data_IF_475962475055
#
_entry.id   IF_475962475055
#
_cell.length_a   1.000
_cell.length_b   1.000
_cell.length_c   1.000
_cell.angle_alpha   90.00
_cell.angle_beta   90.00
_cell.angle_gamma   90.00
#
_symmetry.space_group_name_H-M   'P 1'
#
loop_
_entity.id
_entity.type
_entity.pdbx_description
1 polymer ?
#
# COMPACT_ATOMS: atom_id res chain seq x y z
N UNK A 1 -11.44 7.57 20.95
CA UNK A 1 -11.30 8.30 19.96
C UNK A 1 -13.18 8.25 19.33
N UNK A 2 -13.25 9.63 19.32
CA UNK A 2 -15.06 10.08 18.95
C UNK A 2 -14.70 9.51 17.26
N UNK A 3 -15.65 8.57 16.54
CA UNK A 3 -14.87 8.60 14.99
C UNK A 3 -15.21 9.53 13.96
N UNK A 4 -14.67 9.97 13.35
CA UNK A 4 -15.17 10.71 12.35
C UNK A 4 -15.75 10.72 11.41
N UNK A 5 -17.22 11.16 10.83
CA UNK A 5 -18.39 10.64 10.23
C UNK A 5 -17.91 9.82 9.03
N UNK A 6 -16.11 10.40 8.41
CA UNK A 6 -16.33 9.62 7.34
C UNK A 6 -15.12 8.06 7.54
N UNK A 7 -14.93 8.06 9.00
CA UNK A 7 -14.45 6.82 9.03
C UNK A 7 -15.50 5.91 8.98
N UNK A 8 -16.84 5.84 9.83
CA UNK A 8 -17.82 5.00 9.54
C UNK A 8 -18.39 4.86 8.35
N UNK A 9 -18.21 5.99 7.45
CA UNK A 9 -18.68 6.11 6.38
C UNK A 9 -18.33 4.94 5.21
N UNK A 10 -16.72 5.31 5.53
CA UNK A 10 -15.26 4.06 4.89
C UNK A 10 -15.71 2.90 5.14
N UNK A 11 -15.94 2.66 6.30
CA UNK A 11 -15.80 1.43 6.85
C UNK A 11 -17.16 0.43 6.16
N UNK A 12 -18.22 1.13 6.37
CA UNK A 12 -19.48 0.90 5.58
C UNK A 12 -19.44 0.46 4.15
N UNK A 13 -18.61 1.25 3.54
CA UNK A 13 -18.59 0.60 2.34
C UNK A 13 -17.76 -0.44 1.92
N UNK A 14 -16.52 -0.51 2.67
CA UNK A 14 -15.42 -1.58 3.15
C UNK A 14 -16.66 -2.78 3.00
N UNK A 15 -17.21 -2.96 3.83
CA UNK A 15 -18.31 -4.05 4.69
C UNK A 15 -19.06 -3.94 2.99
N UNK A 16 -19.55 -3.23 2.46
CA UNK A 16 -20.41 -3.54 1.06
C UNK A 16 -19.94 -4.38 0.28
N UNK A 17 -18.60 -3.52 -0.17
CA UNK A 17 -18.33 -3.93 -1.99
C UNK A 17 -16.75 -4.41 -1.82
N UNK A 18 -16.35 -4.38 -0.30
CA UNK A 18 -14.94 -5.48 0.00
C UNK A 18 -13.61 -3.95 -0.72
N UNK A 19 -13.77 -3.05 -0.99
CA UNK A 19 -12.85 -1.83 -1.36
C UNK A 19 -13.56 -0.64 -1.18
N UNK A 20 -12.79 0.33 -0.95
CA UNK A 20 -12.97 2.13 -1.02
C UNK A 20 -12.08 2.93 -1.24
N UNK A 21 -11.95 3.31 -2.57
CA UNK A 21 -11.11 4.30 -3.62
C UNK A 21 -11.68 5.80 -1.99
N UNK A 22 -10.61 6.44 -1.64
CA UNK A 22 -10.65 7.43 -1.10
C UNK A 22 -9.98 8.51 -1.42
N UNK A 23 -10.13 9.85 -1.73
CA UNK A 23 -9.52 10.75 -2.42
C UNK A 23 -9.00 11.60 -1.02
N UNK A 24 -7.54 12.28 -2.21
CA UNK A 24 -6.53 12.83 -0.98
C UNK A 24 -7.67 14.32 0.17
N UNK A 25 -8.44 14.94 -0.62
CA UNK A 25 -8.64 15.95 0.69
C UNK A 25 -9.84 14.73 2.28
N UNK A 26 -10.61 13.59 1.33
CA UNK A 26 -10.86 13.10 2.65
C UNK A 26 -10.10 12.10 3.49
N UNK A 27 -9.38 11.87 2.74
CA UNK A 27 -8.28 10.97 3.49
C UNK A 27 -6.99 12.16 4.28
N UNK A 28 -6.91 13.20 3.88
CA UNK A 28 -6.48 14.42 4.89
C UNK A 28 -6.83 14.47 5.77
N UNK A 29 -8.61 14.64 5.82
CA UNK A 29 -9.48 15.05 6.84
C UNK A 29 -9.36 13.82 7.86
N UNK A 30 -8.98 11.97 7.23
CA UNK A 30 -8.88 11.43 8.35
C UNK A 30 -7.73 11.14 9.04
N UNK A 31 -6.99 11.38 7.96
CA UNK A 31 -5.27 11.44 9.04
C UNK A 31 -5.09 12.85 9.49
N UNK A 32 -6.02 13.67 9.39
CA UNK A 32 -5.33 14.68 10.64
C UNK A 32 -4.22 15.25 10.07
N UNK A 33 -4.37 16.70 9.03
CA UNK A 33 -2.96 16.80 8.66
C UNK A 33 -1.94 17.73 9.85
N UNK A 34 -2.35 18.23 10.91
CA UNK A 34 -1.22 18.85 11.90
C UNK A 34 -0.48 17.48 13.01
N UNK A 35 -1.38 15.95 12.57
CA UNK A 35 -0.29 14.82 13.02
C UNK A 35 0.68 14.34 11.72
N UNK A 36 0.46 14.85 10.79
CA UNK A 36 1.54 14.58 9.67
C UNK A 36 2.84 16.01 9.56
N UNK A 37 3.33 15.85 10.70
CA UNK A 37 4.36 17.12 10.80
C UNK A 37 5.50 17.23 10.27
N UNK A 38 6.14 15.52 9.83
CA UNK A 38 7.18 15.29 8.84
C UNK A 38 6.79 14.81 7.34
N UNK A 39 6.09 15.22 6.81
CA UNK A 39 5.05 14.68 5.68
C UNK A 39 6.07 15.07 4.83
N UNK A 40 7.03 16.25 4.11
CA UNK A 40 7.85 16.37 3.51
C UNK A 40 9.25 15.40 3.46
N UNK A 41 9.40 15.28 5.02
CA UNK A 41 10.62 13.87 4.76
C UNK A 41 10.06 12.95 4.51
N UNK A 42 9.15 12.58 4.75
CA UNK A 42 8.28 11.10 4.91
C UNK A 42 8.29 11.32 3.10
N UNK A 43 7.74 11.82 2.36
CA UNK A 43 7.62 11.66 0.71
C UNK A 43 8.62 11.27 0.32
N UNK A 44 9.59 12.93 0.57
CA UNK A 44 10.87 12.80 0.27
C UNK A 44 11.79 11.18 0.23
N UNK A 45 11.82 10.01 1.29
CA UNK A 45 12.54 9.36 1.23
C UNK A 45 11.97 8.26 0.15
N UNK A 46 10.91 8.13 -0.90
CA UNK A 46 10.72 7.61 -1.93
C UNK A 46 12.26 7.65 -3.04
N UNK A 47 13.06 8.74 -2.84
CA UNK A 47 13.69 8.96 -3.28
C UNK A 47 15.17 8.02 -2.78
N UNK A 48 15.40 7.91 -2.29
CA UNK A 48 16.11 6.73 -1.67
C UNK A 48 15.86 5.31 -1.33
N UNK A 49 14.70 4.70 -2.34
CA UNK A 49 14.91 3.48 -2.14
C UNK A 49 15.83 2.64 -3.04
N UNK A 50 15.89 1.76 -2.63
CA UNK A 50 17.14 0.53 -3.37
C UNK A 50 16.17 -0.31 -4.33
N UNK A 51 16.84 -0.88 -5.00
CA UNK A 51 16.30 -2.14 -6.16
C UNK A 51 15.87 -2.87 -5.80
N UNK A 52 14.60 -3.94 -5.95
CA UNK A 52 14.25 -4.89 -5.90
C UNK A 52 15.28 -6.01 -6.36
N UNK A 53 16.12 -6.31 -5.86
CA UNK A 53 16.90 -7.77 -6.11
C UNK A 53 16.17 -9.10 -7.14
N UNK A 54 15.15 -8.94 -6.24
CA UNK A 54 14.74 -10.29 -6.64
C UNK A 54 13.67 -10.12 -7.81
N UNK A 55 12.94 -9.11 -8.07
CA UNK A 55 12.26 -8.78 -9.18
C UNK A 55 13.27 -8.75 -10.76
N UNK A 56 14.80 -7.70 -9.95
CA UNK A 56 15.59 -7.64 -11.36
C UNK A 56 15.94 -9.16 -11.65
N UNK A 57 16.04 -10.01 -10.68
CA UNK A 57 16.39 -11.47 -11.68
C UNK A 57 15.25 -11.87 -12.35
N UNK A 58 14.35 -11.30 -12.91
CA UNK A 58 13.49 -11.48 -14.00
C UNK A 58 13.22 -10.37 -14.59
N UNK A 59 14.16 -9.87 -14.74
CA UNK A 59 14.14 -8.25 -15.97
C UNK A 59 13.40 -6.95 -15.62
N UNK A 60 12.79 -7.36 -14.70
CA UNK A 60 12.07 -6.15 -14.01
C UNK A 60 12.56 -5.03 -13.47
N UNK A 61 12.03 -4.03 -13.36
CA UNK A 61 12.30 -2.98 -12.18
C UNK A 61 11.81 -2.31 -10.82
N UNK A 62 12.01 -2.25 -9.76
CA UNK A 62 11.22 -1.29 -8.76
C UNK A 62 11.83 -1.31 -7.61
N UNK A 63 11.92 -0.48 -7.31
CA UNK A 63 12.83 0.52 -5.97
C UNK A 63 11.45 -0.05 -4.69
N UNK A 64 12.27 -0.12 -3.93
CA UNK A 64 11.59 -0.50 -2.53
C UNK A 64 12.27 -0.79 -0.77
N UNK A 65 11.68 -0.32 -0.41
CA UNK A 65 12.30 -0.94 1.16
C UNK A 65 11.12 -1.86 1.98
N UNK A 66 11.61 -2.17 3.17
CA UNK A 66 10.05 -2.92 3.96
C UNK A 66 10.65 -2.74 5.67
N UNK A 67 9.55 -2.80 6.02
CA UNK A 67 9.46 -2.99 7.29
C UNK A 67 8.05 -3.94 8.06
N UNK A 68 8.34 -4.44 9.14
CA UNK A 68 6.93 -5.53 9.79
C UNK A 68 6.76 -4.46 11.33
N UNK A 69 5.56 -4.55 11.46
CA UNK A 69 5.21 -3.90 12.82
C UNK A 69 3.99 -4.90 13.77
N UNK A 70 3.82 -4.72 14.89
CA UNK A 70 2.60 -5.37 15.01
C UNK A 70 1.83 -4.63 15.57
N UNK A 71 0.45 -4.75 15.62
CA UNK A 71 -0.45 -3.48 16.06
C UNK A 71 -1.42 -4.20 16.95
N UNK A 72 -1.66 -4.51 18.06
CA UNK A 72 -2.67 -4.54 19.17
C UNK A 72 -3.72 -3.66 18.85
N UNK A 73 -5.20 -4.29 19.36
CA UNK A 73 -6.69 -3.74 18.40
C UNK A 73 -6.95 -2.46 19.23
N UNK A 74 -6.34 -2.42 20.74
CA UNK A 74 -6.24 -1.28 21.84
C UNK A 74 -4.96 -0.60 21.81
N UNK A 75 -3.87 -1.00 21.34
CA UNK A 75 -2.76 -0.71 21.59
C UNK A 75 -1.85 0.23 20.91
N UNK A 76 -0.38 0.41 20.70
CA UNK A 76 0.26 1.58 19.84
C UNK A 76 1.09 0.17 18.80
N UNK A 77 1.06 0.82 17.47
CA UNK A 77 1.59 0.01 16.90
C UNK A 77 3.11 -0.07 17.00
N UNK A 78 3.38 -1.09 16.86
CA UNK A 78 5.47 -1.13 17.22
C UNK A 78 5.91 -1.92 16.38
N UNK A 79 6.84 -0.93 15.78
CA UNK A 79 8.22 -1.84 15.10
C UNK A 79 8.71 -2.81 15.52
N UNK A 80 8.84 -4.36 14.82
CA UNK A 80 9.51 -5.01 14.61
C UNK A 80 11.02 -5.38 14.16
N UNK A 81 11.61 -6.31 14.49
CA UNK A 81 12.96 -6.52 14.22
C UNK A 81 12.52 -6.79 12.43
N UNK A 82 13.37 -6.27 12.01
CA UNK A 82 13.65 -6.69 10.65
C UNK A 82 13.23 -7.92 10.24
N UNK A 83 12.51 -8.66 9.51
CA UNK A 83 12.33 -9.82 9.10
C UNK A 83 12.02 -9.77 7.62
N UNK A 84 11.88 -11.25 6.62
CA UNK A 84 11.82 -11.18 5.34
C UNK A 84 9.76 -10.93 4.99
N UNK A 85 10.68 -10.37 4.02
CA UNK A 85 8.82 -10.42 3.32
C UNK A 85 8.44 -11.91 2.80
N UNK A 86 6.99 -12.73 3.09
CA UNK A 86 6.88 -14.03 2.21
C UNK A 86 5.35 -14.09 2.27
N UNK A 87 5.53 -14.36 0.61
CA UNK A 87 3.92 -14.88 -0.02
C UNK A 87 4.26 -16.39 -0.10
N UNK A 88 3.24 -17.40 -0.23
CA UNK A 88 2.88 -18.95 -0.94
C UNK A 88 2.87 -18.45 -2.26
N UNK A 89 3.28 -19.33 -3.06
CA UNK A 89 2.93 -19.14 -4.48
C UNK A 89 1.03 -19.37 -4.76
N UNK A 90 0.53 -19.10 -4.23
CA UNK A 90 -1.06 -19.35 -4.25
C UNK A 90 -1.30 -17.86 -4.64
N UNK A 91 -0.24 -16.79 -3.72
CA UNK A 91 -0.67 -15.11 -3.72
C UNK A 91 0.44 -14.80 -4.69
N UNK A 92 1.55 -15.23 -4.94
CA UNK A 92 2.75 -14.86 -5.77
C UNK A 92 3.23 -16.04 -6.71
N UNK A 93 2.77 -15.55 -7.61
CA UNK A 93 2.96 -16.76 -8.45
C UNK A 93 4.48 -16.42 -9.12
N UNK A 94 4.87 -15.32 -9.03
CA UNK A 94 6.05 -15.30 -9.78
C UNK A 94 7.55 -15.03 -8.57
N UNK A 95 7.34 -15.03 -7.57
CA UNK A 95 8.31 -14.99 -6.38
C UNK A 95 7.50 -15.75 -4.69
N UNK A 96 6.60 -16.43 -4.90
CA UNK A 96 6.42 -17.10 -3.59
C UNK A 96 7.33 -18.57 -3.00
N UNK A 97 6.76 -18.65 -2.01
CA UNK A 97 6.97 -19.55 -1.23
C UNK A 97 8.62 -19.23 -0.93
N UNK A 98 9.27 -18.51 -1.08
CA UNK A 98 10.80 -17.57 -0.59
C UNK A 98 10.71 -16.91 0.62
N UNK A 99 11.77 -16.42 1.26
CA UNK A 99 11.85 -15.36 2.13
C UNK A 99 12.38 -14.43 1.54
N UNK A 100 11.68 -13.41 1.02
CA UNK A 100 12.19 -11.95 0.78
C UNK A 100 13.21 -11.02 1.35
N UNK A 101 14.27 -10.90 1.40
CA UNK A 101 15.07 -9.75 2.44
C UNK A 101 15.24 -8.85 1.17
N UNK A 102 14.38 -7.22 1.83
CA UNK A 102 14.03 -6.53 1.31
C UNK A 102 14.90 -5.38 2.14
N UNK A 103 15.94 -3.58 1.64
CA UNK A 103 16.25 -3.41 2.39
C UNK A 103 15.44 -2.42 3.70
N UNK A 104 15.93 -2.19 4.47
CA UNK A 104 14.30 -1.94 5.76
C UNK A 104 14.32 -0.44 5.83
N UNK A 105 12.89 0.17 5.47
CA UNK A 105 12.53 1.55 5.92
C UNK A 105 13.40 1.84 7.11
N UNK A 106 14.28 3.16 6.66
CA UNK A 106 14.54 4.48 7.53
C UNK A 106 14.57 4.00 8.63
N UNK A 107 14.72 4.16 10.03
CA UNK A 107 14.22 4.23 11.40
C UNK A 107 13.63 5.73 11.50
N UNK A 108 14.07 6.32 10.94
CA UNK A 108 13.47 8.10 10.83
C UNK A 108 12.44 8.07 10.16
N UNK A 109 12.38 7.42 9.34
CA UNK A 109 10.66 7.44 8.25
C UNK A 109 9.70 6.18 9.31
N UNK A 110 10.21 4.96 9.87
CA UNK A 110 9.77 4.35 10.82
C UNK A 110 8.88 4.45 11.39
N UNK A 111 9.63 5.26 12.36
CA UNK A 111 9.40 6.14 13.78
C UNK A 111 8.60 7.80 13.55
N UNK A 112 8.52 8.08 12.07
CA UNK A 112 8.20 9.24 11.98
C UNK A 112 6.48 9.65 12.67
N UNK A 113 5.92 10.25 11.99
CA UNK A 113 4.95 11.22 12.72
C UNK A 113 4.19 10.65 11.92
N UNK A 114 4.07 11.11 10.33
CA UNK A 114 3.35 11.11 9.13
C UNK A 114 2.89 9.45 9.05
N UNK A 115 3.91 8.08 9.26
CA UNK A 115 3.94 6.53 9.37
C UNK A 115 3.15 6.19 10.65
N UNK A 116 3.53 6.77 11.28
CA UNK A 116 2.86 6.30 12.79
C UNK A 116 1.39 7.13 12.90
N UNK A 117 0.93 8.19 11.95
CA UNK A 117 -0.58 8.65 12.20
C UNK A 117 -1.19 7.22 10.85
N UNK A 118 -0.70 7.10 9.93
CA UNK A 118 -1.30 6.51 8.90
C UNK A 118 -1.35 4.43 9.43
N UNK A 119 -0.65 4.18 10.18
CA UNK A 119 -0.45 3.31 10.77
C UNK A 119 -2.01 2.95 11.62
N UNK A 120 -2.02 4.11 12.55
CA UNK A 120 -3.00 4.03 13.99
C UNK A 120 -4.29 4.68 12.54
N UNK A 121 -4.08 4.84 12.16
CA UNK A 121 -5.63 5.13 11.31
C UNK A 121 -5.92 3.88 10.33
N UNK A 122 -5.06 2.69 10.14
CA UNK A 122 -5.23 1.76 9.39
C UNK A 122 -5.76 0.70 10.88
N UNK A 123 -5.04 0.75 11.82
CA UNK A 123 -5.58 -0.20 12.57
C UNK A 123 -6.94 -0.07 13.33
N UNK A 124 -7.11 1.63 13.31
CA UNK A 124 -8.31 1.76 13.68
C UNK A 124 -9.58 1.75 13.26
N UNK A 125 -9.14 1.63 11.40
CA UNK A 125 -10.25 1.55 10.15
C UNK A 125 -10.40 0.28 10.33
N UNK A 126 -9.97 -0.81 10.51
CA UNK A 126 -9.83 -2.29 9.98
C UNK A 126 -10.01 -2.86 11.18
N UNK A 127 -9.27 -2.72 12.26
CA UNK A 127 -9.95 -2.88 14.02
C UNK A 127 -10.97 -2.95 13.80
N UNK A 128 -12.14 -2.02 13.57
CA UNK A 128 -13.75 -1.86 13.43
C UNK A 128 -14.60 -2.93 12.64
N UNK A 129 -13.83 -3.38 11.58
CA UNK A 129 -13.67 -4.13 10.31
C UNK A 129 -14.08 -5.73 10.89
N UNK A 130 -13.14 -6.26 12.29
CA UNK A 130 -12.56 -7.12 12.41
C UNK A 130 -12.44 -7.18 13.83
N UNK A 131 -13.24 -6.75 14.40
CA UNK A 131 -13.50 -6.78 16.21
C UNK A 131 -13.04 -7.95 16.83
N UNK A 132 -13.41 -8.77 16.67
CA UNK A 132 -12.69 -10.77 16.62
C UNK A 132 -11.32 -10.61 17.17
N UNK A 133 -10.29 -9.54 16.10
CA UNK A 133 -8.86 -9.92 16.07
C UNK A 133 -8.51 -9.06 17.13
N UNK A 134 -7.51 -9.68 17.96
CA UNK A 134 -6.86 -8.97 19.07
C UNK A 134 -5.76 -8.05 18.37
N UNK A 135 -4.72 -9.47 17.82
CA UNK A 135 -3.60 -8.92 17.24
C UNK A 135 -3.54 -8.72 15.71
N UNK A 136 -2.32 -7.84 15.27
CA UNK A 136 -2.48 -7.73 14.27
C UNK A 136 -0.35 -8.17 13.45
N UNK A 137 -0.29 -8.55 12.72
CA UNK A 137 1.08 -8.69 11.70
C UNK A 137 0.73 -7.83 10.67
N UNK A 138 1.25 -6.65 10.91
CA UNK A 138 1.57 -5.17 10.12
C UNK A 138 2.76 -5.49 9.13
N UNK A 139 2.90 -5.26 7.94
CA UNK A 139 3.73 -5.03 6.82
C UNK A 139 3.69 -3.87 5.96
N UNK A 140 4.80 -2.99 5.85
CA UNK A 140 4.86 -1.68 5.23
C UNK A 140 5.81 -1.88 3.89
N UNK A 141 5.49 -1.70 2.93
CA UNK A 141 6.14 -1.58 1.39
C UNK A 141 6.48 -0.29 0.87
N UNK A 142 7.39 0.37 1.25
CA UNK A 142 7.60 1.55 0.39
C UNK A 142 7.88 0.98 -1.31
N UNK A 143 7.11 1.52 -2.11
CA UNK A 143 7.32 1.49 -3.83
C UNK A 143 7.43 2.02 -4.54
N UNK A 144 8.61 2.88 -5.37
CA UNK A 144 8.29 3.19 -6.39
C UNK A 144 8.71 2.57 -7.81
N UNK A 145 7.31 2.52 -8.57
CA UNK A 145 7.71 2.60 -10.33
C UNK A 145 7.91 3.28 -11.00
N UNK A 146 9.00 3.42 -11.36
CA UNK A 146 9.76 4.01 -12.90
C UNK A 146 9.00 3.71 -13.77
N UNK A 147 8.96 4.54 -14.74
CA UNK A 147 8.62 3.53 -15.96
C UNK A 147 9.76 4.81 -17.13
N UNK A 148 10.16 4.06 -18.18
CA UNK A 148 10.94 4.76 -19.38
C UNK A 148 10.69 4.58 -20.63
N UNK A 149 11.24 5.44 -21.38
CA UNK A 149 10.82 5.43 -22.32
C UNK A 149 10.82 4.46 -23.43
N UNK A 150 11.74 3.11 -23.42
CA UNK A 150 11.69 2.07 -24.30
C UNK A 150 10.97 0.74 -22.87
N UNK A 151 10.59 0.96 -21.75
CA UNK A 151 9.91 0.24 -20.43
C UNK A 151 9.18 0.95 -19.49
N UNK A 152 8.13 0.12 -20.61
CA UNK A 152 6.96 0.30 -19.06
C UNK A 152 7.04 0.25 -17.64
N UNK A 153 6.52 0.71 -16.57
CA UNK A 153 6.18 0.76 -14.96
C UNK A 153 5.46 0.03 -14.91
N UNK A 154 5.77 -1.42 -14.21
CA UNK A 154 4.66 -2.43 -13.81
C UNK A 154 4.37 -2.50 -12.28
N UNK A 155 3.48 -1.98 -11.65
CA UNK A 155 3.24 -1.89 -10.41
C UNK A 155 2.87 -2.85 -10.03
N UNK A 156 1.58 -4.27 -10.48
CA UNK A 156 1.70 -5.53 -10.18
C UNK A 156 2.27 -6.33 -11.12
N UNK A 157 3.16 -6.87 -11.68
CA UNK A 157 3.57 -7.29 -12.45
C UNK A 157 3.37 -9.03 -12.60
N UNK A 158 2.33 -9.08 -11.31
CA UNK A 158 1.33 -10.15 -11.42
C UNK A 158 0.00 -10.56 -11.74
N UNK A 159 -0.42 -9.00 -12.36
CA UNK A 159 -1.56 -8.90 -12.83
C UNK A 159 -2.69 -8.83 -11.50
N UNK A 160 -3.96 -8.82 -11.74
CA UNK A 160 -4.64 -8.79 -11.18
C UNK A 160 -4.45 -10.00 -9.86
N UNK A 161 -4.50 -9.94 -8.85
CA UNK A 161 -3.87 -10.30 -7.67
C UNK A 161 -5.18 -10.56 -6.40
N UNK A 162 -4.29 -11.20 -4.82
CA UNK A 162 -4.36 -10.60 -3.83
C UNK A 162 -3.21 -11.19 -2.62
N UNK A 163 -3.16 -10.49 -1.94
CA UNK A 163 -1.93 -10.27 -0.84
C UNK A 163 -1.51 -11.35 -0.06
N UNK A 164 -3.04 -12.28 0.26
CA UNK A 164 -2.74 -13.44 1.48
C UNK A 164 -3.10 -12.56 2.41
N UNK A 165 -3.67 -11.76 2.89
CA UNK A 165 -3.83 -10.90 4.18
C UNK A 165 -5.03 -10.73 4.18
N UNK A 166 -5.28 -10.29 5.31
CA UNK A 166 -7.01 -9.66 5.63
C UNK A 166 -7.14 -8.10 4.93
N UNK A 167 -6.59 -7.33 5.21
CA UNK A 167 -7.14 -5.92 4.76
C UNK A 167 -5.53 -5.02 4.08
N UNK A 168 -5.83 -3.99 2.86
CA UNK A 168 -4.83 -3.45 2.43
C UNK A 168 -5.03 -1.84 2.62
N UNK A 169 -4.26 -1.34 2.99
CA UNK A 169 -4.05 0.18 2.39
C UNK A 169 -3.12 0.29 1.01
N UNK A 170 -3.68 1.19 0.02
CA UNK A 170 -2.45 1.65 -1.33
C UNK A 170 -3.00 3.18 -0.92
N UNK A 171 -1.56 3.67 -0.30
CA UNK A 171 -1.61 5.34 -0.49
C UNK A 171 -0.91 5.79 -1.59
N UNK A 172 -1.01 6.87 -1.83
CA UNK A 172 -0.59 7.79 -3.16
C UNK A 172 0.60 8.16 -2.34
N UNK A 173 1.77 8.63 -2.64
CA UNK A 173 2.22 9.42 -1.96
C UNK A 173 3.10 10.67 -3.10
N UNK A 174 3.36 9.88 -4.34
CA UNK A 174 3.53 11.07 -5.39
C UNK A 174 3.57 10.42 -6.89
N UNK A 175 3.51 11.30 -8.05
CA UNK A 175 3.34 10.60 -9.46
C UNK A 175 3.73 11.79 -10.10
N UNK A 176 5.15 11.50 -10.76
CA UNK A 176 5.39 12.40 -11.79
C UNK A 176 5.32 11.80 -13.26
N UNK A 177 5.07 13.05 -14.32
CA UNK A 177 5.47 12.60 -15.72
C UNK A 177 4.93 11.07 -15.96
N UNK A 178 3.59 10.52 -15.80
CA UNK A 178 3.19 8.94 -15.81
C UNK A 178 1.79 9.35 -16.24
N UNK A 179 1.42 8.33 -17.39
CA UNK A 179 -0.18 7.86 -17.88
C UNK A 179 -0.29 7.21 -16.95
N UNK A 180 -2.06 6.56 -17.00
CA UNK A 180 -2.34 5.68 -16.13
C UNK A 180 -2.21 5.52 -14.71
N UNK A 181 -2.07 4.09 -14.44
CA UNK A 181 -1.44 3.58 -13.18
C UNK A 181 -3.05 3.33 -12.04
N UNK A 182 -3.91 2.81 -13.08
CA UNK A 182 -5.14 2.74 -13.06
C UNK A 182 -5.21 1.38 -11.88
N UNK A 183 -6.16 1.53 -10.99
CA UNK A 183 -6.60 0.18 -10.25
C UNK A 183 -7.77 -0.26 -10.61
N UNK A 184 -7.67 -1.72 -10.69
CA UNK A 184 -8.87 -2.37 -10.90
C UNK A 184 -8.98 -2.96 -9.78
N UNK A 185 -10.71 -3.19 -9.66
CA UNK A 185 -11.08 -4.65 -8.17
C UNK A 185 -11.99 -5.28 -9.26
N UNK A 186 -12.01 -6.70 -9.13
CA UNK A 186 -12.61 -7.74 -9.75
C UNK A 186 -12.76 -9.14 -8.28
N UNK A 187 -14.13 -9.06 -8.85
CA UNK A 187 -14.80 -10.61 -8.27
C UNK A 187 -14.37 -12.00 -7.96
N UNK A 188 -14.68 -12.45 -7.64
CA UNK A 188 -13.73 -14.07 -7.52
C UNK A 188 -13.81 -14.47 -9.04
N UNK A 189 -14.95 -14.23 -9.90
CA UNK A 189 -15.38 -14.80 -11.12
C UNK A 189 -14.00 -14.31 -12.03
N UNK A 190 -13.36 -13.42 -11.53
CA UNK A 190 -13.15 -11.90 -12.58
C UNK A 190 -13.50 -10.99 -13.05
N UNK A 191 -14.96 -10.56 -13.00
CA UNK A 191 -15.84 -9.48 -13.02
C UNK A 191 -14.66 -8.34 -12.80
N UNK A 192 -15.03 -7.28 -13.56
CA UNK A 192 -14.75 -5.67 -13.09
C UNK A 192 -15.56 -5.26 -11.96
N UNK A 193 -15.45 -4.45 -11.10
CA UNK A 193 -16.57 -4.59 -10.03
C UNK A 193 -16.24 -2.51 -9.78
N UNK A 194 -14.73 -2.38 -10.03
CA UNK A 194 -14.59 -0.89 -9.86
C UNK A 194 -13.19 -0.59 -10.86
N UNK A 195 -13.09 0.49 -10.97
CA UNK A 195 -12.14 1.12 -11.90
C UNK A 195 -11.98 2.76 -11.17
N UNK A 196 -10.41 3.13 -10.66
CA UNK A 196 -9.99 4.28 -10.22
C UNK A 196 -8.64 4.17 -10.35
N UNK A 197 -8.32 5.93 -10.68
CA UNK A 197 -6.45 6.55 -10.73
C UNK A 197 -6.47 6.61 -9.57
N UNK A 198 -5.70 6.54 -9.09
CA UNK A 198 -4.74 7.72 -7.79
C UNK A 198 -3.83 8.68 -8.41
N UNK A 199 -4.25 10.17 -8.23
CA UNK A 199 -4.01 11.14 -9.03
C UNK A 199 -3.49 12.22 -7.97
N UNK A 200 -3.83 12.23 -6.39
CA UNK A 200 -3.06 13.43 -5.62
C UNK A 200 -2.47 12.25 -4.66
N UNK A 201 -1.13 12.83 -4.50
CA UNK A 201 -0.64 12.69 -2.83
C UNK A 201 -1.44 12.45 -1.96
N UNK A 202 -1.91 11.53 -0.82
CA UNK A 202 -2.90 10.95 -0.18
C UNK A 202 -3.97 10.23 -0.67
N UNK A 203 -3.80 10.35 -2.24
CA UNK A 203 -5.35 9.31 -2.59
C UNK A 203 -5.04 7.45 -2.46
N UNK A 204 -6.17 7.17 -1.72
CA UNK A 204 -5.74 5.65 -1.19
C UNK A 204 -6.77 4.76 -1.73
N UNK A 205 -6.21 3.98 -2.03
CA UNK A 205 -7.34 2.16 -2.13
C UNK A 205 -7.09 1.34 -0.83
N UNK A 206 -8.06 1.11 -0.35
CA UNK A 206 -8.50 0.32 1.04
C UNK A 206 -9.08 -0.88 0.70
N UNK A 207 -9.06 -2.31 0.73
CA UNK A 207 -9.24 -3.01 0.09
C UNK A 207 -9.59 -4.60 1.37
N UNK A 208 -10.14 -5.19 1.13
CA UNK A 208 -10.80 -6.33 2.42
C UNK A 208 -10.42 -7.36 1.41
N UNK A 209 -8.77 -8.10 1.27
CA UNK A 209 -8.08 -9.11 0.03
C UNK A 209 -8.74 -10.02 0.41
N UNK A 210 -9.45 -10.84 0.99
CA UNK A 210 -10.47 -11.73 1.39
C UNK A 210 -11.77 -12.00 -0.10
N UNK A 211 -12.12 -10.44 0.03
CA UNK A 211 -12.90 -10.64 -0.90
C UNK A 211 -13.28 -10.22 -2.62
N UNK A 212 -12.17 -9.23 -2.72
CA UNK A 212 -11.93 -9.08 -4.27
C UNK A 212 -10.57 -8.99 -4.46
N UNK A 213 -10.23 -9.37 -5.89
CA UNK A 213 -9.06 -8.81 -6.46
C UNK A 213 -8.52 -7.57 -6.83
N UNK A 214 -7.33 -7.30 -6.92
CA UNK A 214 -7.05 -6.19 -7.54
C UNK A 214 -5.83 -5.92 -8.29
N UNK A 215 -5.31 -4.91 -9.05
CA UNK A 215 -4.49 -4.60 -9.97
C UNK A 215 -4.34 -3.66 -10.57
N UNK A 216 -3.39 -3.42 -10.63
CA UNK A 216 -2.58 -2.22 -11.54
C UNK A 216 -2.16 -2.28 -12.94
N UNK A 217 -2.76 -0.92 -13.70
CA UNK A 217 -2.31 -0.91 -14.87
C UNK A 217 -1.08 -0.35 -15.31
N UNK A 218 -0.26 -0.97 -16.21
CA UNK A 218 1.35 -0.64 -16.23
C UNK A 218 1.09 1.04 -16.54
N UNK A 219 2.28 1.91 -16.39
CA UNK A 219 2.72 3.55 -16.23
C UNK A 219 3.38 3.38 -17.45
N UNK A 220 3.88 4.76 -18.34
CA UNK A 220 4.53 4.75 -19.18
C UNK A 220 4.73 6.54 -18.98
N UNK A 221 5.82 6.91 -19.01
CA UNK A 221 6.22 8.34 -19.54
C UNK A 221 5.32 8.82 -20.47
N UNK A 222 4.63 10.75 -19.48
CA UNK A 222 4.44 11.30 -20.76
C UNK A 222 5.07 12.12 -21.64
N UNK A 223 6.27 12.09 -21.09
CA UNK A 223 7.01 12.63 -22.05
C UNK A 223 8.55 11.78 -21.73
N UNK A 224 8.62 11.31 -22.57
CA UNK A 224 9.73 9.93 -22.58
C UNK A 224 11.20 10.91 -22.28
N UNK A 225 11.67 11.98 -22.48
CA UNK A 225 13.15 12.40 -22.25
C UNK A 225 12.85 13.05 -20.95
N UNK A 226 11.77 12.47 -19.86
CA UNK A 226 12.08 13.31 -18.41
C UNK A 226 12.00 11.65 -17.47
N UNK A 227 12.70 11.43 -16.30
CA UNK A 227 12.48 10.69 -15.16
C UNK A 227 10.39 10.91 -15.12
N UNK A 228 10.11 9.46 -14.52
CA UNK A 228 8.65 9.11 -14.69
C UNK A 228 8.55 8.12 -13.36
N UNK A 229 7.41 8.72 -12.53
CA UNK A 229 7.21 7.36 -11.52
C UNK A 229 6.13 7.11 -10.81
N UNK A 230 5.93 6.35 -9.93
CA UNK A 230 4.43 6.35 -9.18
C UNK A 230 5.25 5.79 -7.95
N UNK A 231 4.96 6.62 -6.99
CA UNK A 231 4.82 6.14 -5.72
C UNK A 231 3.92 6.24 -4.70
N UNK A 232 4.33 4.73 -3.47
CA UNK A 232 3.01 4.14 -3.17
C UNK A 232 3.56 3.85 -1.65
N UNK A 233 2.94 3.88 -0.73
CA UNK A 233 2.78 3.23 0.46
C UNK A 233 1.73 2.20 0.44
N UNK A 234 2.55 0.93 0.55
CA UNK A 234 1.12 -0.55 0.84
C UNK A 234 1.82 -0.68 2.28
N UNK A 235 0.37 -0.87 3.26
CA UNK A 235 0.17 -1.44 4.14
C UNK A 235 -0.66 -2.41 4.34
N UNK A 236 -0.37 -3.71 4.75
CA UNK A 236 -0.98 -4.96 4.59
C UNK A 236 -1.13 -5.22 5.91
N UNK A 237 -2.33 -5.18 6.46
CA UNK A 237 -2.83 -6.31 7.87
C UNK A 237 -3.16 -7.78 7.92
N UNK A 238 -2.68 -8.49 8.37
CA UNK A 238 -3.21 -10.12 8.64
C UNK A 238 -3.33 -10.08 10.12
N UNK A 239 -4.48 -10.91 10.53
CA UNK A 239 -4.89 -11.36 11.88
C UNK A 239 -3.32 -12.08 12.37
N UNK A 240 -3.17 -12.16 13.43
CA UNK A 240 -2.45 -12.68 14.03
C UNK A 240 -2.92 -13.52 15.15
N UNK A 241 -2.26 -14.79 15.72
CA UNK A 241 -2.48 -15.79 16.37
C UNK A 241 -2.74 -15.08 18.26
#
# INVERSE_FOLDING_TARGET
MTPHPDSTALQIRLQRDGFAFVTADIMRSLLQPPMLTDWPAFAASWSDLEPDSYLAASGRHRRRRHATFAADADGEVQRQPHQPHYQSLQYNHLQGDIQRWFEPVLPVIAEGASLRRILDFCRDCFGALAPATRHWHVEVHQFRIEARADEAGEPTPEGVHRDGVDYVLVLLIDRENIESGTTTIHSHDGSLLGSFTLTHALDAALVDDARVFHGVTSVKPLDPARPAHRDVLVVTFKAAP
#
